data_IF_299883528374
#
_entry.id   IF_299883528374
#
_cell.length_a   1.000
_cell.length_b   1.000
_cell.length_c   1.000
_cell.angle_alpha   90.00
_cell.angle_beta   90.00
_cell.angle_gamma   90.00
#
_symmetry.space_group_name_H-M   'P 1'
#
loop_
_entity.id
_entity.type
_entity.pdbx_description
1 polymer ?
#
# COMPACT_ATOMS: atom_id res chain seq x y z
N UNK A 1 -4.09 -3.74 -20.74
CA UNK A 1 -3.83 -5.03 -19.63
C UNK A 1 -3.67 -3.17 -18.49
N UNK A 2 -3.59 -2.39 -18.09
CA UNK A 2 -2.72 -1.78 -17.00
C UNK A 2 -4.34 -0.62 -16.04
N UNK A 3 -5.31 -1.14 -16.54
CA UNK A 3 -6.86 -0.88 -15.48
C UNK A 3 -6.86 -1.86 -14.60
N UNK A 4 -6.20 -3.46 -14.78
CA UNK A 4 -6.36 -4.07 -14.09
C UNK A 4 -5.39 -4.78 -13.69
N UNK A 5 -4.09 -5.23 -14.23
CA UNK A 5 -2.62 -5.17 -13.93
C UNK A 5 -2.24 -4.00 -13.54
N UNK A 6 -1.33 -3.69 -12.32
CA UNK A 6 -0.28 -2.92 -11.81
C UNK A 6 -1.26 -0.82 -12.17
N UNK A 7 -1.93 -1.12 -11.37
CA UNK A 7 -2.92 -0.17 -11.48
C UNK A 7 -2.14 1.08 -11.05
N UNK A 8 -2.22 2.36 -11.12
CA UNK A 8 -1.26 3.28 -10.46
C UNK A 8 -1.83 3.67 -9.21
N UNK A 9 -1.40 4.72 -8.80
CA UNK A 9 -1.44 5.39 -7.21
C UNK A 9 -2.94 6.33 -7.36
N UNK A 10 -3.70 6.28 -8.18
CA UNK A 10 -4.88 6.90 -8.47
C UNK A 10 -5.91 6.41 -7.20
N UNK A 11 -5.96 5.19 -7.17
CA UNK A 11 -6.87 4.68 -6.56
C UNK A 11 -6.89 4.96 -4.97
N UNK A 12 -5.35 4.30 -4.53
CA UNK A 12 -5.42 5.17 -3.23
C UNK A 12 -5.26 6.67 -2.62
N UNK A 13 -4.94 7.50 -3.72
CA UNK A 13 -5.11 8.61 -3.61
C UNK A 13 -6.37 9.18 -3.32
N UNK A 14 -7.47 8.69 -4.17
CA UNK A 14 -8.68 8.65 -3.60
C UNK A 14 -9.68 8.13 -2.05
N UNK A 15 -8.95 7.26 -1.87
CA UNK A 15 -9.03 7.35 -0.12
C UNK A 15 -8.10 8.23 1.25
N UNK A 16 -6.66 9.01 0.35
CA UNK A 16 -6.23 9.50 1.14
C UNK A 16 -7.51 10.89 1.19
N UNK A 17 -7.94 10.80 -0.16
CA UNK A 17 -8.61 12.46 -0.35
C UNK A 17 -10.20 12.41 0.64
N UNK A 18 -10.20 11.29 1.41
CA UNK A 18 -11.58 11.12 1.22
C UNK A 18 -11.98 11.73 3.12
N UNK A 19 -13.07 12.23 3.33
CA UNK A 19 -13.31 12.91 4.41
C UNK A 19 -12.50 11.95 6.30
N UNK A 20 -12.92 11.03 5.75
CA UNK A 20 -12.67 9.75 7.41
C UNK A 20 -11.49 8.96 6.18
N UNK A 21 -10.24 9.03 6.27
CA UNK A 21 -9.28 8.38 6.60
C UNK A 21 -8.77 7.71 7.46
N UNK A 22 -8.05 6.47 8.13
CA UNK A 22 -7.67 6.29 8.57
C UNK A 22 -6.18 4.81 8.89
N UNK A 23 -5.43 5.85 9.22
CA UNK A 23 -3.90 5.14 8.31
C UNK A 23 -3.47 3.83 8.73
N UNK A 24 -3.41 3.09 8.33
CA UNK A 24 -3.27 1.63 8.14
C UNK A 24 -1.94 1.09 7.27
N UNK A 25 -1.02 2.31 7.08
CA UNK A 25 0.31 1.91 6.06
C UNK A 25 1.12 1.42 7.25
N UNK A 26 1.24 0.97 8.17
CA UNK A 26 1.82 -0.02 9.30
C UNK A 26 2.09 -1.64 8.93
N UNK A 27 0.90 -1.62 8.62
CA UNK A 27 0.99 -2.82 7.47
C UNK A 27 2.10 -2.96 6.39
N UNK A 28 2.37 -2.24 5.92
CA UNK A 28 3.72 -2.25 4.73
C UNK A 28 5.19 -2.84 5.59
N UNK A 29 5.11 -2.35 6.52
CA UNK A 29 6.30 -2.94 7.51
C UNK A 29 6.40 -4.45 7.59
N UNK A 30 5.33 -4.96 8.06
CA UNK A 30 4.74 -6.29 7.97
C UNK A 30 5.15 -6.95 6.65
N UNK A 31 4.28 -6.87 5.70
CA UNK A 31 4.61 -6.82 4.49
C UNK A 31 5.74 -6.98 3.82
N UNK A 32 6.69 -5.89 4.12
CA UNK A 32 8.28 -5.60 3.51
C UNK A 32 9.06 -6.13 3.99
N UNK A 33 8.53 -6.64 5.97
CA UNK A 33 9.97 -7.76 6.23
C UNK A 33 9.74 -9.55 5.51
N UNK A 34 8.17 -9.74 5.32
CA UNK A 34 8.15 -10.89 4.91
C UNK A 34 8.57 -11.45 3.27
N UNK A 35 8.48 -9.96 2.53
CA UNK A 35 9.06 -10.73 1.18
C UNK A 35 9.99 -11.32 0.65
N UNK A 36 9.72 -11.72 -0.02
CA UNK A 36 11.59 -12.76 -0.16
C UNK A 36 11.25 -13.83 0.68
N UNK A 37 10.39 -14.52 1.47
CA UNK A 37 10.64 -15.16 2.92
C UNK A 37 9.32 -15.89 2.43
N UNK A 38 9.81 -17.53 3.02
CA UNK A 38 8.79 -18.59 2.69
C UNK A 38 7.18 -17.98 3.39
N UNK A 39 7.69 -17.14 3.96
CA UNK A 39 6.01 -16.40 4.98
C UNK A 39 5.40 -15.59 4.29
N UNK A 40 5.71 -15.25 2.70
CA UNK A 40 5.07 -14.14 1.50
C UNK A 40 3.58 -14.22 1.21
N UNK A 41 2.96 -15.67 2.24
CA UNK A 41 1.79 -15.70 2.06
C UNK A 41 0.54 -14.89 2.42
N UNK A 42 0.43 -13.73 2.23
CA UNK A 42 -0.78 -13.12 3.29
C UNK A 42 -1.98 -13.11 2.32
N UNK A 43 -2.93 -13.25 3.28
CA UNK A 43 -4.26 -13.19 3.41
C UNK A 43 -4.98 -12.13 3.70
N UNK A 44 -5.43 -10.82 2.81
CA UNK A 44 -6.20 -9.96 3.32
C UNK A 44 -7.81 -10.36 3.31
N UNK A 45 -7.93 -10.78 3.98
CA UNK A 45 -9.38 -11.73 4.53
C UNK A 45 -9.79 -10.56 5.45
N UNK A 46 -11.64 -10.31 5.30
CA UNK A 46 -12.28 -9.37 6.25
C UNK A 46 -13.76 -9.71 5.59
N UNK A 47 -14.59 -9.39 6.45
CA UNK A 47 -16.57 -9.12 5.93
C UNK A 47 -16.22 -8.26 5.02
N UNK A 48 -18.03 -8.20 4.31
CA UNK A 48 -17.88 -7.84 2.94
C UNK A 48 -17.66 -5.97 3.30
N UNK A 49 -17.51 -4.86 2.76
CA UNK A 49 -17.18 -3.57 2.88
C UNK A 49 -16.20 -3.07 4.09
N UNK A 50 -15.44 -4.11 4.50
CA UNK A 50 -14.51 -3.76 5.68
C UNK A 50 -13.23 -3.33 4.99
N UNK A 51 -13.34 -2.72 3.68
CA UNK A 51 -11.77 -1.72 3.63
C UNK A 51 -10.55 -2.64 3.05
N UNK A 52 -10.79 -4.10 2.26
CA UNK A 52 -10.08 -4.90 1.72
C UNK A 52 -9.38 -4.35 0.30
N UNK A 53 -10.39 -3.74 -0.22
CA UNK A 53 -9.72 -3.25 -2.17
C UNK A 53 -9.02 -2.03 -1.23
N UNK A 54 -9.51 -1.29 -0.54
CA UNK A 54 -8.30 0.11 0.37
C UNK A 54 -7.28 -0.66 0.63
N UNK A 55 -7.11 -1.60 0.95
CA UNK A 55 -5.81 -2.00 1.71
C UNK A 55 -4.74 -2.89 -0.01
N UNK A 56 -5.84 -3.06 -0.70
CA UNK A 56 -4.87 -3.26 -2.39
C UNK A 56 -4.80 -2.13 -3.06
N UNK A 57 -5.01 -0.82 -3.02
CA UNK A 57 -4.91 0.10 -3.93
C UNK A 57 -3.65 0.55 -2.90
N UNK A 58 -3.93 0.51 -1.65
CA UNK A 58 -2.62 1.18 -1.05
C UNK A 58 -1.28 0.07 -0.77
N UNK A 59 -1.37 -1.01 -1.43
CA UNK A 59 0.08 -1.81 -1.62
C UNK A 59 0.25 -2.04 -2.77
N UNK A 60 -0.59 -1.84 -3.97
CA UNK A 60 -0.75 -1.31 -4.89
C UNK A 60 0.28 0.10 -5.36
N UNK A 61 -0.11 1.33 -4.85
CA UNK A 61 0.41 2.64 -4.62
C UNK A 61 1.79 2.40 -4.09
N UNK A 62 2.23 1.82 -3.12
CA UNK A 62 3.15 1.31 -2.65
C UNK A 62 4.51 0.93 -3.62
N UNK A 63 3.83 -0.55 -3.71
CA UNK A 63 5.09 -1.44 -4.71
C UNK A 63 5.22 -1.20 -6.09
N UNK A 64 4.15 -0.04 -6.73
CA UNK A 64 4.06 0.35 -8.48
C UNK A 64 5.01 0.72 -8.64
N UNK A 65 5.72 -0.02 -9.68
CA UNK A 65 7.55 0.84 -10.32
C UNK A 65 6.97 1.92 -11.31
N UNK A 66 5.58 2.15 -11.54
CA UNK A 66 5.50 2.93 -12.59
C UNK A 66 4.80 4.28 -12.54
N UNK A 67 4.78 4.45 -10.90
CA UNK A 67 4.49 5.88 -9.90
C UNK A 67 5.42 6.17 -8.54
N UNK A 68 5.63 7.85 -9.20
CA UNK A 68 6.39 8.32 -8.04
C UNK A 68 5.13 8.52 -6.46
N UNK A 69 5.03 7.32 -5.65
CA UNK A 69 4.24 7.51 -4.37
C UNK A 69 4.73 8.46 -3.24
N UNK A 70 6.42 8.86 -3.33
CA UNK A 70 6.82 9.27 -2.18
C UNK A 70 6.33 10.45 -1.21
N UNK A 71 5.65 11.48 -1.83
CA UNK A 71 4.71 12.16 -1.33
C UNK A 71 3.83 11.76 -0.57
N UNK A 72 2.86 10.77 -1.64
CA UNK A 72 1.78 10.44 -0.97
C UNK A 72 1.50 9.33 0.44
N UNK A 73 3.41 8.95 0.81
CA UNK A 73 3.43 8.13 1.95
C UNK A 73 4.09 9.07 2.95
N UNK A 74 4.91 10.32 2.72
CA UNK A 74 5.46 11.32 3.87
C UNK A 74 4.68 11.47 4.83
N UNK A 75 3.70 11.76 4.85
CA UNK A 75 3.17 12.03 6.01
C UNK A 75 2.51 10.75 6.95
N UNK A 76 2.14 9.57 6.10
CA UNK A 76 1.91 8.55 6.94
C UNK A 76 3.12 7.44 7.89
N UNK A 77 1.84 6.40 8.97
CA UNK A 77 2.68 5.86 9.80
C UNK A 77 3.89 4.92 9.05
N UNK A 78 3.92 4.31 7.60
CA UNK A 78 4.88 3.77 7.45
C UNK A 78 6.70 4.49 7.21
N UNK A 79 6.02 6.22 6.63
CA UNK A 79 7.21 7.18 7.05
C UNK A 79 8.33 7.30 7.61
N UNK A 80 7.98 6.95 9.18
CA UNK A 80 8.63 6.71 10.07
C UNK A 80 9.56 4.91 10.03
N UNK A 81 9.57 4.04 9.64
CA UNK A 81 10.39 3.03 8.92
C UNK A 81 11.43 3.14 8.51
N UNK A 82 12.39 2.59 8.65
CA UNK A 82 13.71 2.77 8.38
C UNK A 82 13.81 2.32 6.94
N UNK A 83 12.99 1.18 6.94
CA UNK A 83 13.33 0.42 5.44
C UNK A 83 12.33 0.74 4.09
N UNK A 84 11.52 2.03 4.95
CA UNK A 84 10.25 2.38 3.88
C UNK A 84 10.60 2.56 2.50
N UNK A 85 11.76 3.29 2.19
CA UNK A 85 12.29 3.61 1.09
C UNK A 85 12.94 2.42 0.16
N UNK A 86 13.21 1.16 0.91
CA UNK A 86 14.03 0.21 0.24
C UNK A 86 12.78 -0.71 -1.37
N UNK A 87 11.72 -0.68 -0.56
CA UNK A 87 10.49 -1.35 -1.44
C UNK A 87 9.42 0.01 -1.85
N UNK A 88 9.36 0.75 -1.56
CA UNK A 88 8.74 2.16 -2.39
C UNK A 88 8.86 2.06 -4.11
N UNK A 89 8.03 1.81 -4.82
CA UNK A 89 8.06 1.94 -5.66
C UNK A 89 8.84 0.96 -6.71
N UNK A 90 9.01 -0.29 -5.97
CA UNK A 90 9.38 -1.32 -6.74
C UNK A 90 8.98 -2.88 -6.58
#
# INVERSE_FOLDING_TARGET
MGRFVNPNNSAFQTALNSEIYVDKTGLLEYTNKVLDTNQAFICNSRPRRFGKSVTADMLTAYYSKNCDSLQMFTGLVISKDNAFKEHLNK
#
